data_IF_769910114443
#
_entry.id   IF_769910114443
#
_cell.length_a   1.000
_cell.length_b   1.000
_cell.length_c   1.000
_cell.angle_alpha   90.00
_cell.angle_beta   90.00
_cell.angle_gamma   90.00
#
_symmetry.space_group_name_H-M   'P 1'
#
loop_
_entity.id
_entity.type
_entity.pdbx_description
1 polymer ?
#
# COMPACT_ATOMS: atom_id res chain seq x y z
N UNK A 1 -13.93 -20.59 -1.20
CA UNK A 1 -14.22 -19.50 -2.08
C UNK A 1 -13.13 -18.53 -2.85
N UNK A 2 -13.56 -19.01 -4.30
CA UNK A 2 -12.12 -18.91 -5.22
C UNK A 2 -12.33 -17.49 -5.26
N UNK A 3 -11.17 -16.69 -5.46
CA UNK A 3 -10.86 -15.19 -5.43
C UNK A 3 -9.39 -15.55 -6.16
N UNK A 4 -8.52 -15.95 -6.93
CA UNK A 4 -7.39 -15.70 -7.74
C UNK A 4 -7.86 -15.43 -9.26
N UNK A 5 -7.85 -13.49 -9.37
CA UNK A 5 -7.51 -13.24 -10.78
C UNK A 5 -7.75 -12.20 -10.84
N UNK A 6 -6.82 -11.26 -10.68
CA UNK A 6 -6.28 -10.07 -11.23
C UNK A 6 -5.36 -10.83 -12.75
N UNK A 7 -6.34 -10.53 -13.61
CA UNK A 7 -5.69 -10.68 -15.28
C UNK A 7 -4.54 -10.14 -15.29
N UNK A 8 -3.63 -10.57 -15.54
CA UNK A 8 -2.31 -10.03 -16.43
C UNK A 8 -1.31 -10.18 -15.50
N UNK A 9 -1.52 -9.88 -14.15
CA UNK A 9 -0.04 -9.73 -13.15
C UNK A 9 0.15 -11.35 -12.63
N UNK A 10 1.08 -11.58 -13.41
CA UNK A 10 1.80 -12.56 -12.44
C UNK A 10 2.66 -12.22 -11.08
N UNK A 11 1.98 -12.50 -9.98
CA UNK A 11 2.96 -11.49 -8.75
C UNK A 11 3.70 -13.20 -8.43
N UNK A 12 5.18 -12.75 -8.40
CA UNK A 12 6.06 -13.67 -8.52
C UNK A 12 6.49 -14.24 -6.94
N UNK A 13 6.22 -15.15 -6.08
CA UNK A 13 6.73 -15.34 -5.07
C UNK A 13 5.16 -15.25 -3.85
N UNK A 14 4.41 -15.57 -3.82
CA UNK A 14 3.07 -15.67 -2.91
C UNK A 14 3.19 -16.85 -1.66
N UNK A 15 3.29 -16.75 -0.57
CA UNK A 15 2.57 -18.11 -0.03
C UNK A 15 1.06 -18.12 -0.01
N UNK A 16 0.52 -17.04 0.44
CA UNK A 16 -0.79 -17.16 0.06
C UNK A 16 -1.22 -15.92 -0.85
N UNK A 17 -2.20 -15.82 -1.47
CA UNK A 17 -2.54 -14.59 -2.51
C UNK A 17 -3.22 -13.44 -1.48
N UNK A 18 -2.66 -12.24 -1.82
CA UNK A 18 -3.37 -11.19 -1.01
C UNK A 18 -4.64 -10.83 -1.35
N UNK A 19 -5.98 -10.37 -0.57
CA UNK A 19 -6.96 -9.85 -1.37
C UNK A 19 -6.83 -8.76 -2.19
N UNK A 20 -7.25 -9.01 -3.19
CA UNK A 20 -7.42 -8.03 -4.28
C UNK A 20 -8.39 -7.22 -4.20
N UNK A 21 -8.66 -6.25 -4.51
CA UNK A 21 -10.21 -5.44 -5.71
C UNK A 21 -9.23 -4.39 -6.03
N UNK A 22 -9.74 -4.78 -6.95
CA UNK A 22 -9.70 -3.59 -8.60
C UNK A 22 -10.36 -2.40 -8.25
N UNK A 23 -9.59 -1.35 -9.18
CA UNK A 23 -8.32 -1.77 -9.38
C UNK A 23 -7.53 -1.30 -9.00
N UNK A 24 -5.99 -2.12 -9.15
CA UNK A 24 -4.96 -1.99 -8.84
C UNK A 24 -3.35 -1.89 -9.98
N UNK A 25 -2.52 -1.33 -9.12
CA UNK A 25 -1.41 -1.31 -9.87
C UNK A 25 -0.32 -1.47 -9.48
N UNK A 26 1.00 -2.22 -9.58
CA UNK A 26 1.90 -2.42 -8.95
C UNK A 26 2.95 -2.44 -9.69
N UNK A 27 3.87 -1.64 -9.69
CA UNK A 27 5.27 -2.23 -10.61
C UNK A 27 6.12 -3.60 -10.47
N UNK A 28 6.46 -4.39 -11.33
CA UNK A 28 7.08 -5.30 -11.09
C UNK A 28 8.03 -6.04 -9.69
N UNK A 29 8.44 -4.97 -9.22
CA UNK A 29 9.69 -4.88 -8.26
C UNK A 29 9.09 -4.38 -6.71
N UNK A 30 7.50 -4.30 -6.51
CA UNK A 30 6.73 -4.73 -5.37
C UNK A 30 7.17 -5.90 -4.55
N UNK A 31 7.47 -5.71 -3.56
CA UNK A 31 7.41 -7.01 -2.56
C UNK A 31 6.09 -6.45 -1.34
N UNK A 32 5.01 -7.80 -2.14
CA UNK A 32 4.41 -7.66 -1.06
C UNK A 32 3.98 -9.52 -0.02
N UNK A 33 4.34 -9.01 1.30
CA UNK A 33 3.85 -10.13 2.38
C UNK A 33 2.84 -10.47 2.33
N UNK A 34 2.82 -12.00 3.11
CA UNK A 34 1.73 -12.76 3.11
C UNK A 34 0.38 -11.74 4.00
N UNK A 35 -1.14 -12.24 3.99
CA UNK A 35 -2.46 -11.70 4.59
C UNK A 35 -2.64 -9.83 4.20
N UNK A 36 -1.61 -9.22 2.95
CA UNK A 36 -2.20 -8.24 2.97
C UNK A 36 -3.75 -7.69 2.01
N UNK A 37 -4.18 -7.19 2.45
CA UNK A 37 -5.21 -6.19 1.64
C UNK A 37 -4.70 -5.31 0.96
N UNK A 38 -5.16 -5.36 -0.57
CA UNK A 38 -4.92 -4.02 -1.31
C UNK A 38 -6.32 -3.52 -2.32
N UNK A 39 -6.65 -2.80 -2.41
CA UNK A 39 -7.98 -2.00 -3.21
C UNK A 39 -8.72 -1.68 -2.14
N UNK A 40 -9.95 -0.71 -3.01
CA UNK A 40 -9.95 -0.57 -4.35
C UNK A 40 -8.97 0.53 -4.57
N UNK A 41 -8.46 1.32 -5.81
CA UNK A 41 -7.28 2.56 -6.14
C UNK A 41 -6.27 2.33 -5.63
N UNK A 42 -5.37 1.09 -5.48
CA UNK A 42 -4.78 1.12 -5.22
C UNK A 42 -3.29 1.72 -6.18
N UNK A 43 -2.04 2.15 -6.34
CA UNK A 43 -0.98 2.36 -6.82
C UNK A 43 0.36 1.79 -6.09
N UNK A 44 1.18 1.29 -6.80
CA UNK A 44 2.38 0.87 -5.82
C UNK A 44 3.35 0.56 -6.93
N UNK A 45 4.55 1.97 -6.84
CA UNK A 45 5.96 1.89 -7.28
C UNK A 45 6.99 0.99 -6.22
N UNK A 46 7.85 0.53 -7.83
CA UNK A 46 8.95 -0.57 -7.08
C UNK A 46 10.16 0.79 -6.95
N UNK A 47 10.99 -0.13 -5.87
CA UNK A 47 11.13 -1.01 -5.41
C UNK A 47 10.14 -0.12 -3.93
N UNK A 48 9.25 -1.19 -3.31
CA UNK A 48 8.72 -0.80 -2.21
C UNK A 48 8.11 -2.30 -1.71
N UNK A 49 8.01 -2.34 -0.38
CA UNK A 49 7.56 -3.18 0.16
C UNK A 49 6.25 -3.20 1.48
N UNK A 50 5.52 -4.09 1.17
CA UNK A 50 4.28 -4.39 2.41
C UNK A 50 4.42 -5.46 3.07
N UNK A 51 4.15 -5.28 3.98
CA UNK A 51 4.82 -5.98 5.27
C UNK A 51 3.47 -6.72 5.71
N UNK A 52 3.98 -7.95 6.59
CA UNK A 52 2.35 -8.84 6.71
C UNK A 52 1.18 -8.17 7.06
N UNK A 53 0.13 -8.69 6.59
CA UNK A 53 -1.33 -8.13 6.93
C UNK A 53 -1.56 -7.10 6.35
N UNK A 54 -0.71 -5.49 5.70
CA UNK A 54 -0.88 -4.31 5.63
C UNK A 54 -2.46 -4.24 4.71
N UNK A 55 -3.11 -3.14 5.19
CA UNK A 55 -4.52 -3.36 4.83
C UNK A 55 -4.41 -1.40 3.60
N UNK A 56 -4.83 -1.71 2.40
CA UNK A 56 -4.60 -0.31 1.64
C UNK A 56 -5.84 -0.49 0.65
N UNK A 57 -6.73 1.20 0.71
CA UNK A 57 -7.63 1.10 0.40
C UNK A 57 -7.34 2.98 -0.57
N UNK A 58 -7.53 3.05 -1.53
CA UNK A 58 -7.39 4.25 -2.23
C UNK A 58 -6.06 4.93 -2.07
N UNK A 59 -4.89 4.80 -1.93
CA UNK A 59 -3.66 4.79 -1.69
C UNK A 59 -2.59 4.72 -2.85
N UNK A 60 -1.95 5.90 -2.82
CA UNK A 60 -0.88 5.88 -3.69
C UNK A 60 0.81 5.48 -3.03
N UNK A 61 1.28 4.39 -3.27
CA UNK A 61 2.84 4.39 -2.81
C UNK A 61 3.47 4.72 -3.95
N UNK A 62 4.66 5.93 -3.59
CA UNK A 62 5.99 5.91 -4.38
C UNK A 62 6.99 5.05 -3.60
N UNK A 63 7.98 5.11 -4.74
CA UNK A 63 9.19 3.96 -4.51
C UNK A 63 9.72 4.11 -3.34
N UNK A 64 10.85 3.18 -3.52
CA UNK A 64 11.77 3.00 -1.72
C UNK A 64 10.82 3.30 -0.66
N UNK A 65 9.79 2.44 -0.24
CA UNK A 65 8.53 2.55 0.97
C UNK A 65 8.79 1.46 1.69
N UNK A 66 8.51 1.67 3.08
CA UNK A 66 8.05 0.29 3.56
C UNK A 66 6.94 0.74 4.30
N UNK A 67 5.72 -0.22 4.57
CA UNK A 67 4.60 0.09 5.04
C UNK A 67 4.42 -1.28 5.97
N UNK A 68 4.55 -0.94 7.12
CA UNK A 68 4.97 -1.69 8.36
C UNK A 68 4.07 -2.50 8.66
N UNK A 69 3.82 -3.64 9.13
CA UNK A 69 3.42 -4.81 9.60
C UNK A 69 2.12 -4.40 10.25
N UNK A 70 0.73 -4.87 9.81
CA UNK A 70 -0.55 -4.61 10.07
C UNK A 70 -0.94 -2.98 9.85
N UNK A 71 -0.26 -2.16 9.01
CA UNK A 71 -0.83 -1.12 8.88
C UNK A 71 -1.83 -0.73 7.96
N UNK A 72 -3.10 0.42 8.47
CA UNK A 72 -4.10 0.29 7.48
C UNK A 72 -3.83 1.89 6.98
N UNK A 73 -4.02 1.70 5.49
CA UNK A 73 -3.93 2.95 5.55
C UNK A 73 -5.13 3.37 4.55
N UNK A 74 -5.93 4.73 4.52
CA UNK A 74 -7.18 4.75 3.33
C UNK A 74 -6.89 6.09 2.93
N UNK A 75 -7.07 6.50 1.83
CA UNK A 75 -7.09 7.88 1.19
C UNK A 75 -5.64 8.62 1.56
N UNK A 76 -4.56 7.72 1.12
CA UNK A 76 -3.26 8.52 1.60
C UNK A 76 -2.54 8.53 0.49
N UNK A 77 -1.57 9.21 0.60
CA UNK A 77 -0.56 9.28 -0.21
C UNK A 77 0.74 9.16 0.17
N UNK A 78 1.98 8.06 -0.16
CA UNK A 78 3.05 7.61 0.85
C UNK A 78 4.31 7.89 -0.36
N UNK A 79 5.08 9.54 -0.17
CA UNK A 79 5.90 10.04 -0.70
C UNK A 79 7.55 8.79 -0.73
N UNK A 80 8.52 9.31 -1.46
CA UNK A 80 9.07 8.45 -1.81
C UNK A 80 10.00 8.16 -0.38
N UNK A 81 10.55 7.04 0.18
CA UNK A 81 11.64 6.72 1.14
C UNK A 81 11.13 6.72 2.28
N UNK A 82 9.45 7.20 1.95
CA UNK A 82 8.93 6.55 3.63
C UNK A 82 9.17 5.56 4.44
N UNK A 83 8.64 5.47 5.77
CA UNK A 83 8.52 4.45 6.17
C UNK A 83 7.69 4.47 7.56
N UNK A 84 6.49 3.66 6.81
CA UNK A 84 5.25 3.91 8.00
C UNK A 84 5.35 2.91 9.06
N UNK A 85 4.88 3.10 10.56
CA UNK A 85 5.09 2.18 11.27
C UNK A 85 4.16 1.22 11.32
N UNK A 86 4.29 0.41 12.00
CA UNK A 86 3.32 -1.24 11.93
C UNK A 86 2.43 -0.74 12.82
N UNK A 87 1.39 -1.46 12.41
CA UNK A 87 0.08 -1.44 13.23
C UNK A 87 -0.24 0.21 13.10
N UNK A 88 0.48 1.04 12.51
CA UNK A 88 -0.08 2.61 12.07
C UNK A 88 -1.97 2.83 11.51
N UNK A 89 -2.53 3.32 11.55
CA UNK A 89 -3.77 3.29 11.22
C UNK A 89 -4.31 4.91 10.77
N UNK A 90 -3.72 5.40 9.99
CA UNK A 90 -3.60 6.42 8.48
C UNK A 90 -5.18 6.81 7.83
N UNK A 91 -5.81 7.89 7.82
CA UNK A 91 -6.39 7.78 6.72
C UNK A 91 -6.53 9.73 6.02
N UNK A 92 -6.52 9.64 4.81
CA UNK A 92 -6.63 11.48 4.39
C UNK A 92 -5.52 12.28 4.79
N UNK A 93 -4.32 11.59 4.48
CA UNK A 93 -2.98 11.96 4.68
C UNK A 93 -1.77 11.91 3.52
N UNK A 94 -1.07 13.01 3.46
CA UNK A 94 0.34 12.80 2.90
C UNK A 94 1.04 12.32 3.90
N UNK A 95 1.75 10.86 3.72
CA UNK A 95 2.88 10.60 4.70
C UNK A 95 4.28 10.80 3.95
N UNK A 96 4.89 11.51 5.06
CA UNK A 96 6.53 11.58 4.57
C UNK A 96 7.31 11.25 5.36
N UNK A 97 8.85 11.08 4.45
CA UNK A 97 10.35 10.31 5.48
C UNK A 97 9.90 10.70 6.86
N UNK A 98 9.67 12.58 6.88
CA UNK A 98 9.98 12.59 8.30
C UNK A 98 8.68 12.80 8.95
N UNK A 99 7.48 11.84 8.92
CA UNK A 99 6.33 12.45 9.81
C UNK A 99 5.00 12.22 8.71
N UNK A 100 4.03 12.32 9.01
CA UNK A 100 2.52 12.84 8.63
C UNK A 100 2.57 14.12 8.39
N UNK A 101 2.17 14.48 6.84
CA UNK A 101 2.15 16.04 6.72
C UNK A 101 0.52 15.82 7.12
N UNK A 102 0.38 16.43 7.76
CA UNK A 102 -1.51 16.76 8.54
C UNK A 102 -2.54 17.52 6.73
N UNK A 103 -2.94 17.05 5.63
CA UNK A 103 -3.45 17.86 4.89
C UNK A 103 -4.12 18.67 5.87
N UNK A 104 -3.70 19.85 5.88
CA UNK A 104 -4.43 21.19 6.50
C UNK A 104 -5.98 21.55 6.37
N UNK A 105 -6.57 21.72 7.14
CA UNK A 105 -7.75 22.43 6.67
C UNK A 105 -7.20 23.55 6.84
N UNK A 106 -8.03 23.89 5.69
CA UNK A 106 -7.50 25.28 5.01
C UNK A 106 -6.23 25.41 4.31
N UNK A 107 -6.03 25.01 3.22
CA UNK A 107 -5.89 25.86 1.75
C UNK A 107 -6.80 26.37 1.27
N UNK A 108 -6.63 27.97 1.49
CA UNK A 108 -7.22 29.05 0.33
C UNK A 108 -6.45 29.42 -0.84
#
# INVERSE_FOLDING_TARGET
MNMANLKGMTLPNLEEYPTAIEPIYLDSGVTVKEGCFIGPFVYIRAPSTLEEGVELSEVVVFENTVIGKRAKLQKCVVLPGSRVPANARISSQIITRTGNIPLGENIK
#
